data_IF_398697688889
#
_entry.id   IF_398697688889
#
_cell.length_a   1.000
_cell.length_b   1.000
_cell.length_c   1.000
_cell.angle_alpha   90.00
_cell.angle_beta   90.00
_cell.angle_gamma   90.00
#
_symmetry.space_group_name_H-M   'P 1'
#
loop_
_entity.id
_entity.type
_entity.pdbx_description
1 polymer ?
#
# COMPACT_ATOMS: atom_id res chain seq x y z
N UNK A 1 -16.99 2.71 12.42
CA UNK A 1 -15.84 2.47 11.16
C UNK A 1 -14.40 1.49 12.25
N UNK A 2 -13.53 2.06 12.88
CA UNK A 2 -13.07 1.31 13.82
C UNK A 2 -13.43 -0.35 13.79
N UNK A 3 -13.95 -0.70 14.32
CA UNK A 3 -14.67 -1.93 15.11
C UNK A 3 -14.70 -2.90 13.36
N UNK A 4 -14.95 -2.53 11.95
CA UNK A 4 -15.14 -3.25 11.20
C UNK A 4 -13.41 -3.22 10.70
N UNK A 5 -12.11 -2.04 10.32
CA UNK A 5 -10.69 -2.17 10.17
C UNK A 5 -10.60 -3.02 10.96
N UNK A 6 -10.58 -3.41 12.12
CA UNK A 6 -9.93 -3.90 12.97
C UNK A 6 -10.74 -5.51 12.54
N UNK A 7 -11.94 -5.82 12.98
CA UNK A 7 -12.16 -7.02 11.92
C UNK A 7 -11.19 -7.93 10.83
N UNK A 8 -11.40 -6.80 9.60
CA UNK A 8 -11.17 -7.44 8.40
C UNK A 8 -9.09 -7.08 9.14
N UNK A 9 -8.52 -6.33 9.58
CA UNK A 9 -7.31 -6.73 9.95
C UNK A 9 -6.97 -7.93 10.85
N UNK A 10 -7.92 -8.54 11.86
CA UNK A 10 -7.73 -9.92 12.29
C UNK A 10 -8.16 -10.79 11.36
N UNK A 11 -9.22 -10.69 10.63
CA UNK A 11 -9.31 -12.13 9.43
C UNK A 11 -8.05 -12.03 8.30
N UNK A 12 -7.28 -11.03 7.93
CA UNK A 12 -6.15 -11.20 7.38
C UNK A 12 -4.59 -11.43 7.68
N UNK A 13 -4.89 -11.05 9.03
CA UNK A 13 -3.76 -11.98 10.09
C UNK A 13 -4.02 -13.41 10.32
N UNK A 14 -4.97 -13.77 10.41
CA UNK A 14 -5.57 -15.16 10.72
C UNK A 14 -5.15 -16.11 9.08
N UNK A 15 -5.83 -15.59 7.99
CA UNK A 15 -4.98 -15.90 6.60
C UNK A 15 -3.77 -16.08 6.22
N UNK A 16 -2.74 -14.90 6.79
CA UNK A 16 -1.60 -14.84 6.52
C UNK A 16 -1.21 -15.74 7.58
N UNK A 17 -0.98 -16.20 8.91
CA UNK A 17 -0.76 -17.03 9.65
C UNK A 17 -1.20 -18.71 9.10
N UNK A 18 -2.26 -18.97 8.37
CA UNK A 18 -2.28 -20.34 7.66
C UNK A 18 -1.39 -20.44 6.82
N UNK A 19 -0.68 -19.82 6.14
CA UNK A 19 -0.23 -19.83 4.68
C UNK A 19 1.64 -19.27 5.37
N UNK A 20 1.99 -19.22 6.64
CA UNK A 20 2.90 -18.85 6.97
C UNK A 20 3.47 -17.62 6.01
N UNK A 21 2.94 -16.80 5.66
CA UNK A 21 3.12 -15.53 4.98
C UNK A 21 3.29 -14.18 5.91
N UNK A 22 4.24 -13.17 4.99
CA UNK A 22 4.64 -12.42 5.84
C UNK A 22 3.95 -11.17 4.34
N UNK A 23 3.12 -9.96 5.47
CA UNK A 23 2.94 -8.54 4.70
C UNK A 23 3.37 -7.57 4.80
N UNK A 24 4.30 -6.55 3.99
CA UNK A 24 4.74 -5.44 4.12
C UNK A 24 3.38 -4.86 2.99
N UNK A 25 3.78 -3.25 3.58
CA UNK A 25 2.69 -2.40 3.58
C UNK A 25 3.76 -0.90 2.58
N UNK A 26 3.19 -0.40 1.72
CA UNK A 26 3.95 1.12 0.80
C UNK A 26 2.76 1.92 1.45
N UNK A 27 2.52 3.26 1.36
CA UNK A 27 1.93 3.94 2.30
C UNK A 27 2.09 5.62 1.65
N UNK A 28 1.35 6.18 0.94
CA UNK A 28 1.42 7.84 1.26
C UNK A 28 0.52 8.30 1.68
N UNK A 29 -1.01 8.49 0.76
CA UNK A 29 -1.90 9.61 1.60
C UNK A 29 -2.42 9.18 2.88
N UNK A 30 -2.06 7.80 3.40
CA UNK A 30 -2.57 7.15 4.71
C UNK A 30 -1.69 7.73 5.69
N UNK A 31 -0.32 7.67 5.76
CA UNK A 31 0.39 8.16 6.41
C UNK A 31 1.12 7.65 7.45
N UNK A 32 0.60 5.34 7.45
CA UNK A 32 0.88 4.91 8.29
C UNK A 32 -0.19 4.42 9.11
N UNK A 33 -1.28 4.70 8.11
CA UNK A 33 -2.38 4.11 9.27
C UNK A 33 -2.79 3.04 8.92
N UNK A 34 -2.31 2.13 7.42
CA UNK A 34 -2.76 0.70 7.24
C UNK A 34 -1.72 -0.04 8.06
N UNK A 35 -0.61 0.51 8.78
CA UNK A 35 0.13 -0.18 9.34
C UNK A 35 -0.38 -0.16 10.65
N UNK A 36 -0.72 0.80 11.12
CA UNK A 36 -1.48 1.31 12.51
C UNK A 36 -2.38 0.61 12.62
N UNK A 37 -3.21 0.05 11.88
CA UNK A 37 -4.45 -1.08 12.00
C UNK A 37 -3.94 -2.43 11.94
N UNK A 38 -2.77 -2.95 11.49
CA UNK A 38 -2.33 -4.14 11.21
C UNK A 38 -1.71 -4.54 12.64
N UNK A 39 -0.66 -3.23 13.05
CA UNK A 39 0.08 -3.46 14.16
C UNK A 39 -0.93 -3.42 15.86
N UNK A 40 -2.33 -2.97 15.85
CA UNK A 40 -2.97 -3.48 16.74
C UNK A 40 -3.63 -4.22 16.96
N UNK A 41 -3.66 -5.26 15.99
CA UNK A 41 -4.10 -6.46 16.23
C UNK A 41 -2.90 -7.63 17.28
N UNK A 42 -2.94 -8.01 17.88
CA UNK A 42 -2.26 -9.03 18.58
C UNK A 42 -1.63 -10.41 17.99
N UNK A 43 -0.52 -10.85 18.30
CA UNK A 43 0.28 -11.35 17.50
C UNK A 43 0.67 -11.02 15.87
N UNK A 44 0.15 -9.66 15.71
CA UNK A 44 1.05 -8.81 14.13
C UNK A 44 1.88 -9.09 14.04
N UNK A 45 3.27 -8.89 14.79
CA UNK A 45 4.81 -9.50 14.99
C UNK A 45 4.92 -10.92 14.52
N UNK A 46 3.95 -11.88 13.72
CA UNK A 46 4.15 -13.08 13.74
C UNK A 46 4.15 -12.80 11.80
N UNK A 47 3.44 -11.69 11.71
CA UNK A 47 2.75 -12.11 10.09
C UNK A 47 2.87 -10.72 9.01
N UNK A 48 2.95 -9.17 10.32
CA UNK A 48 3.52 -8.48 9.91
C UNK A 48 5.52 -7.84 9.94
N UNK A 49 5.96 -7.51 8.27
CA UNK A 49 6.99 -7.55 8.56
C UNK A 49 7.74 -6.16 8.73
N UNK A 50 7.22 -5.22 7.66
CA UNK A 50 8.00 -3.71 7.61
C UNK A 50 6.40 -2.98 7.05
N UNK A 51 6.95 -1.54 7.10
CA UNK A 51 5.88 -0.62 6.52
C UNK A 51 6.84 0.56 6.12
N UNK A 52 6.65 0.75 4.71
CA UNK A 52 7.31 2.09 4.02
C UNK A 52 5.96 3.08 4.23
N UNK A 53 6.52 4.09 4.33
CA UNK A 53 5.95 5.72 4.34
C UNK A 53 6.43 6.58 3.50
N UNK A 54 6.11 6.63 1.90
CA UNK A 54 6.56 6.99 1.09
C UNK A 54 5.78 7.98 0.64
N UNK A 55 5.64 9.37 1.28
CA UNK A 55 4.75 10.48 0.96
C UNK A 55 5.43 11.35 -0.45
N UNK A 56 6.83 11.48 -0.34
CA UNK A 56 6.94 11.99 -1.39
C UNK A 56 7.63 11.19 -2.71
N UNK A 57 7.78 11.70 -3.97
CA UNK A 57 8.11 11.21 -5.00
C UNK A 57 9.57 10.79 -4.81
N UNK A 58 10.03 11.51 -4.13
CA UNK A 58 11.47 11.24 -4.09
C UNK A 58 11.76 9.41 -2.99
N UNK A 59 10.93 9.94 -2.48
CA UNK A 59 11.04 8.72 -0.84
C UNK A 59 10.18 7.35 -1.89
N UNK A 60 9.28 7.77 -3.13
CA UNK A 60 8.81 6.48 -4.09
C UNK A 60 9.97 5.57 -4.59
N UNK A 61 10.74 6.55 -5.04
CA UNK A 61 12.03 6.07 -6.14
C UNK A 61 12.96 5.33 -4.93
N UNK A 62 13.44 6.10 -4.04
CA UNK A 62 14.23 5.78 -3.41
C UNK A 62 14.10 4.58 -2.42
N UNK A 63 13.29 4.16 -1.83
CA UNK A 63 12.36 3.20 -0.96
C UNK A 63 11.86 2.34 -2.14
N UNK A 64 11.49 2.25 -2.42
CA UNK A 64 10.52 1.34 -3.57
C UNK A 64 10.81 1.11 -5.00
N UNK A 65 11.94 1.72 -5.42
CA UNK A 65 12.18 1.73 -7.07
C UNK A 65 11.08 2.08 -8.09
N UNK A 66 10.22 2.86 -7.71
CA UNK A 66 9.00 3.88 -8.89
C UNK A 66 9.82 4.56 -9.62
N UNK A 67 9.50 4.24 -10.47
CA UNK A 67 10.15 4.68 -12.17
C UNK A 67 9.90 6.38 -11.92
N UNK A 68 10.66 7.05 -12.49
CA UNK A 68 10.98 8.48 -12.80
C UNK A 68 9.60 8.64 -13.83
N UNK A 69 9.85 7.93 -14.53
CA UNK A 69 9.10 7.96 -16.40
C UNK A 69 7.63 7.80 -15.38
N UNK A 70 7.39 6.93 -14.64
CA UNK A 70 6.10 6.85 -14.12
C UNK A 70 4.93 7.99 -13.67
N UNK A 71 6.49 8.37 -12.63
CA UNK A 71 5.66 9.78 -11.63
C UNK A 71 5.46 10.58 -12.62
N UNK A 72 6.43 11.06 -13.73
CA UNK A 72 6.43 11.84 -14.99
C UNK A 72 5.00 12.29 -15.90
N UNK A 73 4.79 11.21 -16.29
CA UNK A 73 3.42 10.88 -16.90
C UNK A 73 2.60 10.58 -16.29
N UNK A 74 2.23 9.82 -15.60
CA UNK A 74 1.05 9.02 -15.10
C UNK A 74 0.62 9.85 -13.89
N UNK A 75 1.74 10.03 -13.07
CA UNK A 75 1.89 10.67 -12.07
C UNK A 75 1.73 9.90 -10.31
N UNK A 76 2.23 10.22 -9.27
CA UNK A 76 2.22 9.71 -7.94
C UNK A 76 0.94 8.91 -7.92
N UNK A 77 -0.13 9.71 -8.16
CA UNK A 77 -1.61 9.00 -8.29
C UNK A 77 -1.88 8.44 -9.45
N UNK A 78 -2.16 6.86 -9.85
CA UNK A 78 -2.10 6.48 -10.85
C UNK A 78 -1.78 4.83 -10.52
N UNK A 79 -2.74 3.90 -11.17
CA UNK A 79 -2.42 2.80 -11.67
C UNK A 79 -0.54 2.29 -11.40
N UNK A 80 -0.34 2.62 -12.60
CA UNK A 80 1.04 2.17 -12.29
C UNK A 80 2.00 2.78 -11.35
N UNK A 81 1.96 3.81 -10.34
CA UNK A 81 2.57 4.10 -9.20
C UNK A 81 2.17 2.87 -8.08
N UNK A 82 1.03 3.20 -8.20
CA UNK A 82 0.78 2.28 -7.35
C UNK A 82 0.51 0.31 -7.33
N UNK A 83 0.88 0.20 -8.19
CA UNK A 83 1.85 -1.07 -9.08
C UNK A 83 2.80 -1.51 -8.50
N UNK A 84 3.67 -0.44 -8.93
CA UNK A 84 5.01 -0.18 -8.52
C UNK A 84 5.45 -0.14 -7.25
N UNK A 85 4.90 0.76 -6.25
CA UNK A 85 4.97 0.96 -4.58
C UNK A 85 5.20 -0.81 -4.10
N UNK A 86 3.93 -1.42 -5.07
CA UNK A 86 3.30 -2.47 -3.78
C UNK A 86 4.67 -3.34 -4.32
N UNK A 87 4.93 -3.93 -5.90
CA UNK A 87 6.09 -4.60 -6.15
C UNK A 87 7.09 -4.42 -5.82
N UNK A 88 7.70 -2.96 -5.47
CA UNK A 88 8.95 -2.66 -4.82
C UNK A 88 8.55 -2.78 -3.18
N UNK A 89 7.87 -2.76 -2.95
CA UNK A 89 7.73 -3.03 -1.00
C UNK A 89 7.74 -4.44 -0.88
N UNK A 90 7.77 -5.17 -1.64
CA UNK A 90 7.49 -6.57 -1.76
C UNK A 90 9.22 -7.28 -2.44
N UNK A 91 10.23 -6.54 -3.15
CA UNK A 91 11.43 -6.66 -3.59
C UNK A 91 12.55 -5.90 -1.97
N UNK A 92 11.95 -5.39 -1.63
CA UNK A 92 12.25 -4.96 -0.53
C UNK A 92 12.49 -5.25 1.47
N UNK A 93 11.33 -6.29 0.91
CA UNK A 93 10.90 -6.79 2.32
C UNK A 93 10.79 -8.40 2.37
N UNK A 94 11.63 -8.88 3.43
CA UNK A 94 11.40 -10.61 3.43
C UNK A 94 9.83 -11.14 3.59
N UNK A 95 8.85 -10.69 2.72
CA UNK A 95 7.46 -10.79 2.54
C UNK A 95 7.07 -11.54 1.49
N UNK A 96 5.81 -11.93 1.38
CA UNK A 96 5.55 -12.92 0.75
C UNK A 96 3.82 -12.14 -0.33
N UNK A 97 3.47 -10.90 0.36
CA UNK A 97 2.36 -9.75 0.02
C UNK A 97 2.56 -8.99 0.15
N UNK A 98 2.18 -8.04 0.12
CA UNK A 98 2.42 -6.29 -0.06
C UNK A 98 1.23 -5.49 -0.62
N UNK A 99 1.07 -4.37 0.13
CA UNK A 99 -0.40 -3.61 -0.54
C UNK A 99 0.29 -2.45 -0.32
N UNK A 100 0.20 -1.28 -1.25
CA UNK A 100 0.17 -0.13 -1.58
C UNK A 100 -0.89 0.75 -2.14
N UNK A 101 -0.74 1.88 -1.09
CA UNK A 101 -1.92 3.17 -1.24
C UNK A 101 -1.65 4.06 -1.64
N UNK A 102 -1.83 4.79 -2.83
CA UNK A 102 -1.64 6.27 -3.15
C UNK A 102 -2.47 7.06 -3.45
N UNK A 103 -2.90 8.57 -2.91
CA UNK A 103 -4.27 9.22 -3.00
C UNK A 103 -4.33 10.53 -2.98
N UNK A 104 -5.12 11.17 -3.10
CA UNK A 104 -5.28 12.80 -2.85
C UNK A 104 -6.37 12.81 -2.09
N UNK A 105 -5.73 12.85 -0.43
CA UNK A 105 -7.17 12.67 0.94
C UNK A 105 -7.84 14.31 0.80
N UNK A 106 -7.23 14.99 -0.15
CA UNK A 106 -7.91 16.62 0.28
C UNK A 106 -7.29 17.20 1.80
N UNK A 107 -7.90 18.76 1.34
CA UNK A 107 -8.98 19.11 0.57
C UNK A 107 -8.49 19.77 -0.67
N UNK A 108 -6.88 19.85 -1.08
CA UNK A 108 -6.77 20.39 -1.83
C UNK A 108 -6.21 19.21 -3.03
N UNK A 109 -5.52 19.61 -4.75
CA UNK A 109 -4.72 18.68 -5.02
C UNK A 109 -5.58 18.18 -6.22
N UNK A 110 -6.61 17.73 -6.12
CA UNK A 110 -7.87 17.06 -7.78
C UNK A 110 -7.33 17.88 -8.35
N UNK A 111 -7.85 17.08 -9.10
CA UNK A 111 -7.78 17.77 -10.88
C UNK A 111 -9.37 17.17 -11.47
N UNK A 112 -9.99 17.54 -12.46
CA UNK A 112 -11.32 17.05 -13.05
C UNK A 112 -10.90 15.54 -13.35
N UNK A 113 -9.84 15.03 -14.02
CA UNK A 113 -9.66 13.61 -13.75
C UNK A 113 -9.04 12.87 -12.79
N UNK A 114 -8.56 13.84 -11.90
CA UNK A 114 -8.02 12.77 -10.38
C UNK A 114 -8.83 13.16 -9.64
N UNK A 115 -10.32 13.63 -9.05
CA UNK A 115 -10.63 14.70 -8.16
C UNK A 115 -9.77 14.10 -6.63
N UNK A 116 -10.18 15.03 -5.71
CA UNK A 116 -9.75 14.66 -4.18
C UNK A 116 -11.10 13.75 -3.79
N UNK A 117 -10.26 12.63 -2.89
CA UNK A 117 -10.67 11.49 -3.04
C UNK A 117 -10.52 10.16 -3.42
N UNK A 118 -9.61 11.16 -4.75
CA UNK A 118 -9.18 9.43 -5.52
C UNK A 118 -8.03 8.68 -5.16
N UNK A 119 -8.02 7.74 -4.96
CA UNK A 119 -7.26 6.60 -4.15
C UNK A 119 -7.04 5.45 -5.02
N UNK A 120 -5.53 5.04 -4.70
CA UNK A 120 -5.46 3.98 -6.15
C UNK A 120 -4.31 2.86 -4.65
N UNK A 121 -4.87 1.51 -5.11
CA UNK A 121 -4.30 0.56 -4.08
C UNK A 121 -4.31 -0.33 -5.14
N UNK A 122 -3.11 -1.19 -4.38
CA UNK A 122 -2.13 -2.23 -5.24
C UNK A 122 -2.19 -3.37 -4.42
N UNK A 123 -1.85 -4.78 -4.93
CA UNK A 123 -1.72 -5.89 -4.13
C UNK A 123 -0.52 -6.67 -5.37
N UNK A 124 0.44 -6.59 -4.32
CA UNK A 124 1.38 -7.77 -5.55
C UNK A 124 1.69 -9.12 -3.92
N UNK A 125 2.09 -10.14 -4.54
CA UNK A 125 2.10 -11.71 -4.16
C UNK A 125 3.14 -12.09 -5.23
N UNK A 126 4.43 -13.24 -4.09
CA UNK A 126 4.89 -14.22 -4.92
C UNK A 126 4.42 -15.13 -5.80
N UNK A 127 3.47 -15.31 -5.39
CA UNK A 127 2.62 -16.45 -6.59
C UNK A 127 1.42 -15.62 -7.35
N UNK A 128 1.46 -14.38 -7.27
CA UNK A 128 -0.15 -13.90 -8.11
C UNK A 128 0.37 -12.98 -8.97
N UNK A 129 -0.28 -12.58 -10.16
CA UNK A 129 0.08 -11.28 -10.65
C UNK A 129 -0.77 -10.27 -9.83
N UNK A 130 0.22 -8.85 -10.18
CA UNK A 130 0.12 -7.88 -9.13
C UNK A 130 -1.70 -6.89 -9.57
N UNK A 131 -2.22 -6.98 -8.91
CA UNK A 131 -3.82 -6.41 -8.82
C UNK A 131 -4.13 -4.92 -8.31
N UNK A 132 -4.63 -4.09 -9.04
CA UNK A 132 -4.56 -2.78 -8.72
C UNK A 132 -6.31 -2.07 -8.97
N UNK A 133 -6.66 -1.56 -7.83
CA UNK A 133 -8.46 -1.12 -8.07
C UNK A 133 -8.09 0.49 -7.79
N UNK A 134 -8.84 1.05 -8.31
CA UNK A 134 -9.35 2.79 -7.70
C UNK A 134 -10.67 3.18 -7.43
N UNK A 135 -10.76 4.24 -5.94
CA UNK A 135 -11.83 4.60 -5.35
C UNK A 135 -11.85 6.20 -5.12
N UNK A 136 -13.02 6.24 -5.35
CA UNK A 136 -12.97 8.09 -4.91
C UNK A 136 -14.47 7.92 -3.94
#
# INVERSE_FOLDING_TARGET
MTSTIKQLAAQLGTQLKQCEWKLVTAESCTGGGLAYFITNITGSSDWFERGFVTYSNTAKTELLGVRLSTLNNDGAVSEQAAREMAEGALQHAEAQVSIAITGIAGPIGGTPDKPVGTVWFSIASIHAETQTSMRV
#
